data_IF_552789459221
#
_entry.id   IF_552789459221
#
_cell.length_a   1.000
_cell.length_b   1.000
_cell.length_c   1.000
_cell.angle_alpha   90.00
_cell.angle_beta   90.00
_cell.angle_gamma   90.00
#
_symmetry.space_group_name_H-M   'P 1'
#
loop_
_entity.id
_entity.type
_entity.pdbx_description
1 polymer ?
#
# COMPACT_ATOMS: atom_id res chain seq x y z
N UNK A 1 22.58 -96.50 6.02
CA UNK A 1 23.22 -95.37 6.29
C UNK A 1 24.23 -94.75 4.80
N UNK A 2 23.84 -94.05 4.64
CA UNK A 2 24.48 -92.77 4.10
C UNK A 2 23.78 -91.99 3.30
N UNK A 3 23.04 -90.31 3.65
CA UNK A 3 22.86 -89.52 3.04
C UNK A 3 24.03 -88.79 2.18
N UNK A 4 23.53 -88.11 0.81
CA UNK A 4 24.13 -87.37 0.31
C UNK A 4 23.29 -86.30 -0.15
N UNK A 5 23.34 -85.17 0.22
CA UNK A 5 22.40 -83.90 0.01
C UNK A 5 22.52 -83.16 -1.43
N UNK A 6 21.06 -82.36 -1.28
CA UNK A 6 21.14 -81.53 -2.46
C UNK A 6 22.02 -80.70 -2.76
N UNK A 7 21.31 -80.58 -3.85
CA UNK A 7 21.87 -78.84 -4.65
C UNK A 7 20.65 -78.31 -5.18
N UNK A 8 19.72 -77.54 -4.79
CA UNK A 8 18.80 -76.45 -5.16
C UNK A 8 19.72 -75.28 -5.81
N UNK A 9 19.47 -74.55 -7.06
CA UNK A 9 19.61 -73.72 -7.22
C UNK A 9 18.01 -72.66 -7.53
N UNK A 10 18.11 -71.92 -6.30
CA UNK A 10 16.79 -71.41 -6.37
C UNK A 10 17.21 -70.04 -6.84
N UNK A 11 17.06 -69.60 -8.21
CA UNK A 11 17.12 -68.14 -9.23
C UNK A 11 16.32 -67.30 -8.03
N UNK A 12 17.01 -66.20 -7.31
CA UNK A 12 15.93 -64.85 -7.04
C UNK A 12 15.62 -63.83 -8.15
N UNK A 13 14.18 -63.61 -8.68
CA UNK A 13 14.06 -62.52 -9.09
C UNK A 13 13.84 -61.66 -9.06
N UNK A 14 14.49 -60.23 -9.27
CA UNK A 14 14.68 -59.00 -9.02
C UNK A 14 13.41 -58.40 -8.95
N UNK A 15 13.70 -57.54 -7.16
CA UNK A 15 12.33 -56.68 -6.68
C UNK A 15 12.97 -55.38 -7.11
N UNK A 16 13.24 -55.07 -8.37
CA UNK A 16 13.36 -53.60 -9.08
C UNK A 16 12.93 -53.01 -10.08
N UNK A 17 11.72 -54.11 -10.46
CA UNK A 17 10.57 -53.61 -11.32
C UNK A 17 9.71 -52.95 -10.97
N UNK A 18 9.23 -53.13 -9.72
CA UNK A 18 7.63 -53.08 -8.57
C UNK A 18 7.81 -51.41 -8.35
N UNK A 19 9.08 -51.14 -8.17
CA UNK A 19 8.96 -49.73 -7.40
C UNK A 19 9.17 -48.35 -8.32
N UNK A 20 9.58 -48.27 -9.27
CA UNK A 20 9.73 -47.83 -10.55
C UNK A 20 8.77 -47.23 -11.29
N UNK A 21 7.64 -48.19 -11.21
CA UNK A 21 6.48 -47.93 -11.89
C UNK A 21 5.50 -47.24 -10.71
N UNK A 22 5.73 -47.25 -9.73
CA UNK A 22 4.78 -46.35 -8.61
C UNK A 22 5.35 -45.23 -8.33
N UNK A 23 6.59 -44.91 -8.23
CA UNK A 23 7.15 -43.58 -8.47
C UNK A 23 7.03 -42.39 -9.63
N UNK A 24 6.96 -43.31 -10.78
CA UNK A 24 6.38 -42.67 -11.92
C UNK A 24 4.72 -41.79 -12.09
N UNK A 25 3.92 -43.17 -11.64
CA UNK A 25 2.36 -43.00 -11.22
C UNK A 25 2.18 -41.42 -10.03
N UNK A 26 3.06 -41.39 -9.24
CA UNK A 26 3.27 -40.41 -8.27
C UNK A 26 3.51 -39.59 -8.56
N UNK A 27 4.42 -39.00 -9.41
CA UNK A 27 4.83 -38.00 -10.06
C UNK A 27 3.98 -37.73 -11.27
N UNK A 28 3.20 -38.43 -11.64
CA UNK A 28 2.14 -37.69 -12.57
C UNK A 28 0.82 -37.29 -12.53
N UNK A 29 1.24 -37.98 -11.28
CA UNK A 29 -0.48 -37.38 -10.29
C UNK A 29 0.02 -36.21 -9.66
N UNK A 30 1.25 -35.84 -9.43
CA UNK A 30 1.79 -34.37 -8.33
C UNK A 30 1.40 -33.28 -9.22
N UNK A 31 1.77 -33.69 -11.19
CA UNK A 31 1.79 -33.33 -12.09
C UNK A 31 0.27 -32.36 -12.35
N UNK A 32 -0.65 -33.41 -12.43
CA UNK A 32 -1.81 -33.17 -12.75
C UNK A 32 -2.80 -32.41 -11.84
N UNK A 33 -2.30 -32.51 -10.51
CA UNK A 33 -2.21 -31.66 -9.64
C UNK A 33 -2.66 -30.47 -9.42
N UNK A 34 -1.58 -30.03 -9.77
CA UNK A 34 -0.42 -29.03 -9.93
C UNK A 34 -0.93 -27.80 -10.68
N UNK A 35 -1.37 -28.43 -12.10
CA UNK A 35 -1.89 -27.83 -12.69
C UNK A 35 -3.33 -27.40 -12.97
N UNK A 36 -3.60 -27.93 -11.53
CA UNK A 36 -5.27 -27.00 -11.53
C UNK A 36 -5.34 -25.97 -10.27
N UNK A 37 -4.26 -26.32 -9.89
CA UNK A 37 -4.04 -25.04 -8.55
C UNK A 37 -3.10 -23.33 -9.00
N UNK A 38 -2.97 -23.70 -10.40
CA UNK A 38 -2.69 -22.84 -10.84
C UNK A 38 -3.05 -21.31 -12.01
N UNK A 39 -4.49 -21.55 -11.98
CA UNK A 39 -5.08 -20.12 -11.99
C UNK A 39 -5.96 -19.55 -10.88
N UNK A 40 -5.35 -19.42 -10.05
CA UNK A 40 -6.22 -18.32 -9.86
C UNK A 40 -6.49 -17.15 -10.26
N UNK A 41 -7.31 -16.70 -11.17
CA UNK A 41 -8.24 -15.97 -11.92
C UNK A 41 -8.06 -14.15 -10.91
N UNK A 42 -6.68 -13.81 -11.17
CA UNK A 42 -6.94 -12.56 -10.81
C UNK A 42 -7.99 -11.41 -10.55
N UNK A 43 -8.97 -11.43 -9.86
CA UNK A 43 -9.85 -10.79 -9.66
C UNK A 43 -9.84 -9.23 -10.80
N UNK A 44 -10.18 -9.70 -12.01
CA UNK A 44 -9.91 -8.07 -12.95
C UNK A 44 -11.01 -7.18 -11.59
N UNK A 45 -10.67 -5.90 -11.69
CA UNK A 45 -11.55 -4.94 -11.31
C UNK A 45 -12.20 -4.30 -12.37
N UNK A 46 -13.38 -3.85 -12.38
CA UNK A 46 -14.27 -3.48 -13.30
C UNK A 46 -13.35 -2.16 -13.58
N UNK A 47 -13.62 -1.70 -15.41
CA UNK A 47 -12.83 -0.40 -15.65
C UNK A 47 -13.20 0.92 -14.91
N UNK A 48 -14.53 0.98 -14.73
CA UNK A 48 -15.12 2.17 -14.03
C UNK A 48 -14.66 2.45 -11.79
N UNK A 49 -13.81 1.12 -11.99
CA UNK A 49 -12.94 1.31 -10.84
C UNK A 49 -11.53 1.11 -10.95
N UNK A 50 -10.85 0.93 -12.26
CA UNK A 50 -9.34 0.87 -12.26
C UNK A 50 -8.89 2.28 -11.97
N UNK A 51 -9.24 2.88 -11.66
CA UNK A 51 -8.81 4.61 -11.59
C UNK A 51 -8.61 4.88 -9.96
N UNK A 52 -9.54 4.31 -9.22
CA UNK A 52 -9.35 4.40 -7.74
C UNK A 52 -8.70 2.74 -7.08
N UNK A 53 -9.22 1.61 -7.72
CA UNK A 53 -7.92 0.64 -7.54
C UNK A 53 -6.58 0.74 -7.55
N UNK A 54 -6.20 1.44 -8.10
CA UNK A 54 -4.79 1.47 -8.93
C UNK A 54 -4.37 2.93 -7.69
N UNK A 55 -5.37 4.06 -7.25
CA UNK A 55 -4.51 4.55 -6.03
C UNK A 55 -4.55 3.37 -4.79
N UNK A 56 -5.52 3.01 -4.72
CA UNK A 56 -6.07 2.01 -3.35
C UNK A 56 -4.85 1.09 -3.27
N UNK A 57 -4.60 0.53 -4.06
CA UNK A 57 -2.76 -0.41 -4.33
C UNK A 57 -1.78 0.31 -3.88
N UNK A 58 -1.77 2.08 -4.00
CA UNK A 58 -0.79 2.50 -3.66
C UNK A 58 -0.61 3.15 -2.49
N UNK A 59 -1.45 2.94 -1.77
CA UNK A 59 -2.05 3.58 -0.54
C UNK A 59 -1.28 2.92 0.86
N UNK A 60 -0.75 3.55 1.93
CA UNK A 60 0.13 2.86 2.56
C UNK A 60 -1.07 2.66 3.63
N UNK A 61 -1.83 3.23 3.80
CA UNK A 61 -3.16 3.30 5.46
C UNK A 61 -4.78 3.76 4.47
N UNK A 62 -5.64 3.35 4.30
CA UNK A 62 -6.91 3.90 4.02
C UNK A 62 -7.97 3.56 5.09
N UNK A 63 -8.71 4.84 5.61
CA UNK A 63 -9.20 5.43 7.26
C UNK A 63 -10.46 5.99 6.62
N UNK A 64 -11.18 5.10 7.32
CA UNK A 64 -12.93 6.13 7.32
C UNK A 64 -12.88 6.76 8.76
N UNK A 65 -13.14 7.63 8.74
CA UNK A 65 -13.12 8.26 9.61
C UNK A 65 -13.23 10.42 9.87
N UNK A 66 -13.01 10.69 10.76
CA UNK A 66 -13.60 12.33 10.94
C UNK A 66 -12.26 12.99 10.87
N UNK A 67 -11.95 14.36 10.86
CA UNK A 67 -11.13 15.38 10.34
C UNK A 67 -11.20 16.14 12.04
N UNK A 68 -10.21 15.48 13.16
CA UNK A 68 -10.50 15.93 14.21
C UNK A 68 -9.77 17.20 14.56
N UNK A 69 -8.52 17.59 13.66
CA UNK A 69 -7.47 18.89 13.91
C UNK A 69 -7.11 18.55 12.58
N UNK A 70 -6.79 20.25 12.57
CA UNK A 70 -6.29 21.11 10.70
C UNK A 70 -5.58 21.79 12.07
N UNK A 71 -4.17 22.08 11.86
CA UNK A 71 -3.72 23.35 12.55
C UNK A 71 -2.46 23.61 11.40
N UNK A 72 -2.65 25.09 10.85
CA UNK A 72 -1.36 25.63 9.50
C UNK A 72 -0.42 25.73 10.20
N UNK A 73 0.59 25.28 9.61
CA UNK A 73 2.53 24.85 9.93
C UNK A 73 3.33 26.07 8.59
N UNK A 74 3.53 26.56 8.81
CA UNK A 74 4.32 27.85 8.40
C UNK A 74 5.78 26.74 8.03
N UNK A 75 6.12 26.29 8.86
CA UNK A 75 7.79 25.67 8.50
C UNK A 75 7.46 24.79 7.29
N UNK A 76 6.47 24.11 6.64
CA UNK A 76 6.44 23.40 5.34
C UNK A 76 6.04 24.26 4.27
N UNK A 77 5.94 26.02 4.47
CA UNK A 77 5.76 26.64 3.09
C UNK A 77 6.88 26.99 2.58
N UNK A 78 6.46 27.67 1.85
CA UNK A 78 7.34 28.27 0.80
C UNK A 78 7.94 29.89 1.62
N UNK A 79 9.27 30.31 1.58
CA UNK A 79 9.59 31.82 2.41
C UNK A 79 8.75 32.74 1.44
N UNK A 80 8.24 33.56 2.06
CA UNK A 80 7.34 34.57 1.30
C UNK A 80 8.77 35.54 1.32
N UNK A 81 9.68 36.50 0.50
CA UNK A 81 10.29 37.66 1.04
C UNK A 81 9.45 38.66 0.74
N UNK A 82 10.38 39.67 0.99
CA UNK A 82 9.76 41.12 0.74
C UNK A 82 9.22 41.61 -0.04
N UNK A 83 9.98 41.05 -1.63
CA UNK A 83 9.13 41.74 -2.54
C UNK A 83 7.84 41.31 -3.26
N UNK A 84 7.97 39.41 -2.60
CA UNK A 84 7.12 38.59 -3.10
C UNK A 84 5.75 39.14 -1.86
N UNK A 85 5.84 39.65 -1.22
CA UNK A 85 4.76 40.49 -0.23
C UNK A 85 4.36 41.77 -0.64
N UNK A 86 4.90 42.65 -1.89
CA UNK A 86 4.61 43.58 -2.48
C UNK A 86 3.96 43.03 -4.05
N UNK A 87 3.99 41.52 -4.39
CA UNK A 87 3.59 41.55 -5.54
C UNK A 87 2.22 40.26 -5.21
N UNK A 88 1.94 39.86 -4.18
CA UNK A 88 0.98 39.12 -3.67
C UNK A 88 1.01 37.56 -4.26
N UNK A 89 1.94 37.44 -4.55
CA UNK A 89 2.47 35.93 -5.27
C UNK A 89 3.03 34.95 -3.64
N UNK A 90 2.69 35.44 -2.49
CA UNK A 90 2.62 34.08 -1.89
C UNK A 90 1.45 33.42 -1.06
N UNK A 91 0.66 32.92 -2.22
CA UNK A 91 -0.74 32.72 -1.23
C UNK A 91 -0.80 31.27 -2.23
N UNK A 92 0.37 30.76 -2.45
CA UNK A 92 0.17 29.32 -3.39
C UNK A 92 0.24 28.11 -2.82
N UNK A 93 0.76 27.74 -1.50
CA UNK A 93 0.40 26.67 -0.55
C UNK A 93 0.42 26.56 0.81
N UNK A 94 -0.60 26.22 1.66
CA UNK A 94 -0.46 26.10 2.64
C UNK A 94 -0.65 24.86 2.85
N UNK A 95 0.24 24.88 4.27
CA UNK A 95 0.37 23.13 5.07
C UNK A 95 -0.32 23.15 6.25
N UNK A 96 -0.59 22.05 6.30
CA UNK A 96 -1.45 21.76 7.76
C UNK A 96 -1.09 20.48 8.39
N UNK A 97 -0.71 20.81 9.59
CA UNK A 97 -0.78 19.26 10.52
C UNK A 97 -2.27 19.22 10.84
N UNK A 98 -2.17 17.82 10.66
CA UNK A 98 -3.71 17.06 10.93
C UNK A 98 -4.22 15.72 11.87
N UNK A 99 -5.18 15.83 12.40
CA UNK A 99 -5.92 14.42 12.66
C UNK A 99 -6.79 13.82 12.63
N UNK A 100 -6.94 13.02 11.84
CA UNK A 100 -8.05 12.03 11.86
C UNK A 100 -8.39 11.04 12.60
N UNK A 101 -9.69 11.07 13.41
CA UNK A 101 -10.64 9.86 14.28
C UNK A 101 -11.00 9.03 13.58
N UNK A 102 -10.23 7.67 13.23
CA UNK A 102 -11.59 6.47 12.62
C UNK A 102 -12.75 6.03 13.57
N UNK A 103 -13.58 5.77 12.59
CA UNK A 103 -14.36 4.90 13.10
C UNK A 103 -14.03 3.88 14.35
N UNK A 104 -13.10 3.27 13.58
CA UNK A 104 -12.61 2.20 14.37
C UNK A 104 -12.46 2.62 16.22
N UNK A 105 -11.74 3.98 16.26
CA UNK A 105 -11.59 4.33 17.15
C UNK A 105 -9.85 4.81 17.12
N UNK A 106 -9.20 4.45 16.35
CA UNK A 106 -7.78 4.68 16.18
C UNK A 106 -7.47 6.34 15.75
N UNK A 107 -6.30 6.94 16.11
CA UNK A 107 -6.17 8.04 15.60
C UNK A 107 -4.78 8.24 14.51
N UNK A 108 -5.16 9.23 13.32
CA UNK A 108 -4.27 9.05 12.63
C UNK A 108 -3.43 10.77 12.62
N UNK A 109 -2.13 10.52 12.58
CA UNK A 109 -1.59 11.85 12.32
C UNK A 109 -0.67 11.96 11.28
N UNK A 110 -1.31 13.37 10.07
CA UNK A 110 -1.20 13.20 8.84
C UNK A 110 -0.79 14.82 8.59
N UNK A 111 0.38 15.28 7.25
CA UNK A 111 0.59 16.24 6.72
C UNK A 111 -0.32 16.52 5.22
N UNK A 112 -1.05 17.42 4.98
CA UNK A 112 -1.86 17.91 3.56
C UNK A 112 -1.48 19.62 3.47
N UNK A 113 -1.53 19.83 1.72
CA UNK A 113 -1.48 20.95 1.39
C UNK A 113 -2.34 21.94 0.64
N UNK A 114 -2.88 22.33 0.88
CA UNK A 114 -3.38 23.19 0.20
C UNK A 114 -3.03 24.30 -1.03
N UNK A 115 -3.52 24.11 -2.58
CA UNK A 115 -3.29 24.88 -3.36
C UNK A 115 -3.88 25.77 -3.62
N UNK A 116 -3.56 27.01 -3.40
CA UNK A 116 -4.72 28.29 -4.24
C UNK A 116 -6.16 27.98 -2.76
N UNK A 117 -7.07 28.34 -3.42
CA UNK A 117 -8.60 28.85 -2.95
C UNK A 117 -9.67 27.36 -3.14
N UNK A 118 -9.24 26.58 -3.32
CA UNK A 118 -9.64 25.09 -3.77
C UNK A 118 -10.31 24.48 -2.55
N UNK A 119 -11.71 23.76 -3.01
CA UNK A 119 -11.76 22.88 -1.73
C UNK A 119 -10.85 21.69 -0.68
N UNK A 120 -10.64 22.07 0.48
CA UNK A 120 -9.68 21.07 1.34
C UNK A 120 -10.33 20.73 2.61
N UNK A 121 -9.50 19.84 2.82
CA UNK A 121 -10.26 19.58 3.99
C UNK A 121 -10.77 20.55 5.17
N UNK A 122 -11.91 20.44 5.91
CA UNK A 122 -11.96 20.82 6.90
C UNK A 122 -12.19 20.44 8.47
N UNK A 123 -12.03 21.24 8.98
CA UNK A 123 -12.16 20.53 10.54
C UNK A 123 -13.83 19.74 10.85
N UNK A 124 -14.08 18.60 10.87
CA UNK A 124 -15.55 18.02 11.11
C UNK A 124 -15.49 17.41 10.06
N UNK A 125 -14.65 17.02 8.48
CA UNK A 125 -14.99 16.55 7.57
C UNK A 125 -15.58 14.96 7.83
N UNK A 126 -16.40 14.40 7.38
CA UNK A 126 -16.31 12.89 7.55
C UNK A 126 -16.32 12.13 6.48
N UNK A 127 -14.65 11.65 6.13
CA UNK A 127 -14.45 11.05 4.56
C UNK A 127 -13.80 9.78 4.68
N UNK A 128 -13.29 9.30 3.75
CA UNK A 128 -12.83 8.05 3.41
C UNK A 128 -11.36 8.99 2.88
N UNK A 129 -9.71 8.12 3.97
CA UNK A 129 -8.63 9.20 3.86
C UNK A 129 -7.98 8.21 3.26
N UNK A 130 -7.41 8.24 1.83
CA UNK A 130 -6.43 7.55 1.54
C UNK A 130 -5.47 8.36 1.85
N UNK A 131 -4.35 7.30 2.42
CA UNK A 131 -3.04 7.74 3.47
C UNK A 131 -1.67 7.17 2.55
N UNK A 132 -0.88 7.95 1.78
CA UNK A 132 0.65 7.65 1.13
C UNK A 132 1.69 8.36 2.66
N UNK A 133 2.92 7.48 2.84
CA UNK A 133 3.72 7.24 3.35
C UNK A 133 4.58 8.42 2.68
N UNK A 134 5.31 9.29 3.05
CA UNK A 134 6.57 9.88 2.49
C UNK A 134 7.21 11.14 3.56
N UNK A 135 8.42 11.28 2.77
CA UNK A 135 9.25 12.28 3.20
C UNK A 135 8.69 13.79 3.27
N UNK A 136 8.16 14.91 3.86
CA UNK A 136 7.93 16.18 4.32
C UNK A 136 9.24 16.77 4.76
N UNK A 137 9.25 17.88 3.46
CA UNK A 137 10.10 18.68 3.95
C UNK A 137 10.09 20.12 4.60
N UNK A 138 10.62 20.74 5.62
CA UNK A 138 10.41 21.76 6.38
C UNK A 138 10.53 23.31 5.78
N UNK A 139 10.23 23.27 4.27
CA UNK A 139 10.92 24.08 3.54
C UNK A 139 10.87 25.34 3.83
N UNK A 140 10.07 26.11 4.99
CA UNK A 140 10.57 27.45 5.30
C UNK A 140 11.66 27.43 5.96
N UNK A 141 12.08 26.72 7.35
CA UNK A 141 13.77 26.27 7.70
C UNK A 141 14.58 26.02 6.70
N UNK A 142 14.66 24.79 6.07
CA UNK A 142 15.85 24.56 4.85
C UNK A 142 15.98 25.70 4.30
N UNK A 143 14.86 26.81 3.87
CA UNK A 143 15.03 27.94 3.22
C UNK A 143 16.03 29.25 3.66
N UNK A 144 15.69 29.26 4.86
CA UNK A 144 16.42 30.00 5.50
C UNK A 144 17.93 29.68 6.08
N UNK A 145 17.95 27.91 5.88
CA UNK A 145 19.75 27.90 6.03
C UNK A 145 20.11 27.75 4.56
N UNK A 146 19.97 28.07 3.62
CA UNK A 146 20.59 27.87 2.20
C UNK A 146 20.54 26.44 2.10
N UNK A 147 19.64 25.67 2.55
CA UNK A 147 20.14 24.17 2.55
C UNK A 147 19.01 23.69 1.70
N UNK A 148 18.06 24.39 0.47
CA UNK A 148 17.03 24.03 0.23
C UNK A 148 17.70 22.78 -1.13
N UNK A 149 18.54 22.59 -1.90
CA UNK A 149 19.20 21.85 -2.71
C UNK A 149 20.34 20.79 -2.05
N UNK A 150 20.48 20.84 -1.07
CA UNK A 150 21.97 20.20 0.02
C UNK A 150 20.79 19.10 0.53
N UNK A 151 22.05 18.56 1.38
CA UNK A 151 21.64 16.98 2.26
C UNK A 151 21.48 17.79 3.83
N UNK A 152 21.68 19.13 4.12
CA UNK A 152 21.16 19.84 4.93
C UNK A 152 19.62 20.03 5.32
N UNK A 153 18.95 19.91 4.60
CA UNK A 153 17.80 19.68 4.97
C UNK A 153 16.78 18.62 5.11
N UNK A 154 16.76 18.05 6.12
CA UNK A 154 15.92 17.14 6.86
C UNK A 154 14.69 17.19 6.78
N UNK A 155 14.18 15.93 5.82
CA UNK A 155 12.86 15.96 6.18
C UNK A 155 12.47 15.17 7.02
N UNK A 156 11.02 14.60 7.19
CA UNK A 156 10.95 14.20 8.74
C UNK A 156 9.71 13.02 7.37
N UNK A 157 9.65 12.13 8.02
CA UNK A 157 8.35 10.79 7.84
C UNK A 157 6.76 11.19 8.54
N UNK A 158 5.43 11.68 6.94
CA UNK A 158 4.76 11.90 7.56
C UNK A 158 3.41 10.82 6.66
N UNK A 159 2.35 10.63 7.11
CA UNK A 159 1.05 10.47 5.96
C UNK A 159 1.00 11.90 5.14
N UNK A 160 0.65 11.72 3.76
CA UNK A 160 0.37 12.57 3.14
C UNK A 160 -0.95 12.64 2.55
N UNK A 161 -1.39 13.36 1.82
CA UNK A 161 -2.49 13.53 1.01
C UNK A 161 -1.76 14.00 -0.43
N UNK A 162 -1.29 12.93 -1.09
CA UNK A 162 -1.18 13.60 -2.79
C UNK A 162 -1.83 14.53 -3.96
N UNK A 163 -3.40 14.02 -3.50
CA UNK A 163 -4.02 14.29 -4.28
C UNK A 163 -5.12 15.14 -3.57
N UNK A 164 -6.07 15.90 -4.21
CA UNK A 164 -7.85 16.08 -3.58
C UNK A 164 -8.42 14.96 -3.74
N UNK A 165 -7.81 14.18 -4.78
CA UNK A 165 -9.09 12.57 -5.05
C UNK A 165 -8.49 11.54 -3.43
N UNK A 166 -8.08 11.82 -2.88
CA UNK A 166 -7.31 11.23 -1.60
C UNK A 166 -8.51 11.15 -0.81
N UNK A 167 -8.93 12.17 -0.80
CA UNK A 167 -9.84 12.28 0.43
C UNK A 167 -11.89 12.09 -0.26
N UNK A 168 -11.98 10.93 0.06
CA UNK A 168 -13.09 10.36 -1.01
C UNK A 168 -14.71 10.91 -0.03
N UNK A 169 -15.93 11.32 -0.69
CA UNK A 169 -16.58 11.34 0.24
C UNK A 169 -17.40 9.99 1.35
N UNK A 170 -17.94 9.58 2.18
CA UNK A 170 -17.72 8.47 3.20
C UNK A 170 -18.83 7.90 2.77
N UNK A 171 -19.71 8.61 1.36
CA UNK A 171 -20.33 7.22 1.32
C UNK A 171 -19.72 6.49 0.27
N UNK A 172 -18.74 6.42 -0.27
CA UNK A 172 -17.70 6.02 -1.24
C UNK A 172 -17.21 4.57 -0.26
N UNK A 173 -17.33 4.54 1.09
CA UNK A 173 -16.55 3.46 1.87
C UNK A 173 -17.17 1.82 1.38
N UNK A 174 -18.31 1.62 1.56
CA UNK A 174 -18.94 0.11 0.91
C UNK A 174 -17.96 -0.10 0.05
N UNK A 175 -18.04 0.86 -1.43
CA UNK A 175 -17.05 0.59 -2.86
C UNK A 175 -15.52 0.16 -2.50
N UNK A 176 -15.06 1.18 -1.32
CA UNK A 176 -13.40 1.05 -0.85
C UNK A 176 -13.34 -0.47 -0.51
N UNK A 177 -14.10 -0.61 0.48
CA UNK A 177 -14.26 -1.77 1.51
C UNK A 177 -13.96 -2.97 0.16
N UNK A 178 -14.80 -3.08 -0.51
CA UNK A 178 -14.52 -4.11 -1.49
C UNK A 178 -13.45 -4.31 -2.76
N UNK A 179 -12.87 -3.02 -3.14
CA UNK A 179 -11.69 -3.10 -3.46
C UNK A 179 -10.62 -3.80 -2.83
N UNK A 180 -10.44 -2.99 -1.44
CA UNK A 180 -9.59 -3.32 -0.66
C UNK A 180 -9.18 -4.55 -0.61
N UNK A 181 -10.88 -5.32 -0.46
CA UNK A 181 -10.71 -6.93 -0.33
C UNK A 181 -10.34 -7.37 -1.58
N UNK A 182 -11.01 -7.12 -2.64
CA UNK A 182 -10.50 -7.45 -4.19
C UNK A 182 -8.78 -7.52 -4.37
N UNK A 183 -8.01 -6.82 -3.68
CA UNK A 183 -6.87 -6.30 -3.77
C UNK A 183 -6.03 -6.49 -3.01
N UNK A 184 -6.47 -7.52 -1.94
CA UNK A 184 -5.83 -8.43 -0.43
C UNK A 184 -5.49 -6.94 0.23
N UNK A 185 -5.69 -5.68 0.50
CA UNK A 185 -5.30 -5.14 1.47
C UNK A 185 -5.89 -4.88 2.48
#
# INVERSE_FOLDING_TARGET
MHSRNHRHVTRVPSARAGLAASVLLLLVSACAVSHRTAVDRVPLTPPADHVLAGRLATADVVVAGVLTRAQRDIRYEAPCGIIAHIMRRCDDTQAYEARIRAFDGHEWSLMFFRLGPGLHPALGDSAVWVLHRDAVYPYLVCAQRAALTSTGCVSEPSFILESDDDVLPLSEWPRVQRLLQALNL
#
